data_IF_124868782619
#
_entry.id   IF_124868782619
#
_cell.length_a   1.000
_cell.length_b   1.000
_cell.length_c   1.000
_cell.angle_alpha   90.00
_cell.angle_beta   90.00
_cell.angle_gamma   90.00
#
_symmetry.space_group_name_H-M   'P 1'
#
loop_
_entity.id
_entity.type
_entity.pdbx_description
1 polymer ?
#
# COMPACT_ATOMS: atom_id res chain seq x y z
N UNK A 1 19.31 -3.69 -42.70
CA UNK A 1 20.40 -2.30 -43.32
C UNK A 1 20.71 -1.80 -41.72
N UNK A 2 21.92 -1.74 -41.73
CA UNK A 2 22.53 -1.41 -40.17
C UNK A 2 22.73 0.29 -40.51
N UNK A 3 22.78 0.52 -39.36
CA UNK A 3 23.38 2.25 -39.14
C UNK A 3 24.11 1.76 -37.59
N UNK A 4 25.56 1.90 -37.95
CA UNK A 4 26.56 1.49 -36.86
C UNK A 4 26.63 3.18 -36.47
N UNK A 5 26.47 3.72 -34.69
CA UNK A 5 27.11 4.53 -34.18
C UNK A 5 27.92 3.84 -33.47
N UNK A 6 29.22 3.82 -33.36
CA UNK A 6 30.64 3.82 -33.13
C UNK A 6 30.79 4.85 -32.12
N UNK A 7 30.31 4.96 -30.92
CA UNK A 7 30.99 5.94 -29.85
C UNK A 7 32.21 5.17 -28.99
N UNK A 8 33.05 5.66 -29.53
CA UNK A 8 34.77 5.03 -28.62
C UNK A 8 34.80 5.00 -27.21
N UNK A 9 35.37 3.76 -26.56
CA UNK A 9 35.60 3.51 -25.40
C UNK A 9 35.81 4.40 -24.49
N UNK A 10 35.54 5.30 -23.30
CA UNK A 10 36.05 5.45 -22.08
C UNK A 10 35.92 5.00 -20.90
N UNK A 11 36.83 3.55 -20.54
CA UNK A 11 36.34 2.71 -19.65
C UNK A 11 35.82 2.90 -18.11
N UNK A 12 36.02 4.37 -17.56
CA UNK A 12 35.48 5.12 -16.38
C UNK A 12 33.92 5.02 -16.67
N UNK A 13 33.36 5.51 -18.10
CA UNK A 13 31.92 5.77 -18.04
C UNK A 13 31.06 4.67 -18.27
N UNK A 14 31.36 3.86 -18.58
CA UNK A 14 30.88 2.34 -18.83
C UNK A 14 30.52 1.79 -17.51
N UNK A 15 31.67 1.59 -16.26
CA UNK A 15 31.01 1.23 -15.04
C UNK A 15 30.16 2.13 -14.46
N UNK A 16 30.42 3.51 -14.54
CA UNK A 16 29.06 4.58 -14.09
C UNK A 16 27.47 3.98 -14.85
N UNK A 17 27.48 3.47 -15.63
CA UNK A 17 26.26 3.60 -16.63
C UNK A 17 25.80 2.49 -16.16
N UNK A 18 26.29 1.67 -16.07
CA UNK A 18 26.02 -0.19 -15.50
C UNK A 18 25.84 0.26 -14.02
N UNK A 19 26.66 1.15 -13.08
CA UNK A 19 26.05 0.93 -11.60
C UNK A 19 24.43 1.77 -11.54
N UNK A 20 24.07 3.01 -12.57
CA UNK A 20 23.45 3.50 -12.26
C UNK A 20 21.93 2.96 -13.19
N UNK A 21 22.55 1.77 -14.34
CA UNK A 21 21.81 1.19 -14.41
C UNK A 21 21.23 -0.05 -13.15
N UNK A 22 21.80 -0.55 -12.58
CA UNK A 22 22.09 -1.77 -11.60
C UNK A 22 20.83 -0.88 -10.22
N UNK A 23 20.89 0.47 -10.03
CA UNK A 23 20.62 1.12 -8.95
C UNK A 23 19.13 1.29 -9.49
N UNK A 24 18.99 1.63 -10.57
CA UNK A 24 17.53 1.62 -10.65
C UNK A 24 16.39 0.67 -11.21
N UNK A 25 17.07 -0.26 -11.76
CA UNK A 25 16.19 -1.87 -11.57
C UNK A 25 16.15 -1.99 -10.06
N UNK A 26 16.39 -1.83 -9.40
CA UNK A 26 16.55 -2.59 -7.35
C UNK A 26 15.16 -1.48 -6.62
N UNK A 27 15.27 -0.23 -7.00
CA UNK A 27 14.49 0.94 -6.35
C UNK A 27 12.97 0.98 -6.72
N UNK A 28 12.73 -0.10 -7.58
CA UNK A 28 11.16 -0.21 -8.90
C UNK A 28 10.09 -0.35 -8.31
N UNK A 29 9.77 -0.88 -6.69
CA UNK A 29 8.64 -1.24 -6.43
C UNK A 29 9.30 -1.61 -4.42
N UNK A 30 9.33 -0.30 -3.43
CA UNK A 30 10.08 -0.80 -1.93
C UNK A 30 8.54 -0.15 -1.47
N UNK A 31 7.78 -1.46 -1.35
CA UNK A 31 6.27 -1.11 -0.64
C UNK A 31 5.88 -2.34 -0.25
N UNK A 32 5.30 -3.22 -1.12
CA UNK A 32 4.93 -4.05 -0.89
C UNK A 32 5.58 -5.49 -1.31
N UNK A 33 5.05 -6.31 -0.67
CA UNK A 33 6.03 -7.59 -0.91
C UNK A 33 4.91 -8.73 -2.50
N UNK A 34 6.06 -9.30 -3.07
CA UNK A 34 4.81 -10.41 -3.97
C UNK A 34 3.61 -11.06 -3.48
N UNK A 35 4.36 -11.59 -2.26
CA UNK A 35 3.03 -12.00 -1.32
C UNK A 35 1.56 -11.12 -0.72
N UNK A 36 2.01 -10.09 -0.44
CA UNK A 36 0.88 -9.00 -0.21
C UNK A 36 0.30 -8.42 -1.34
N UNK A 37 1.03 -8.48 -2.23
CA UNK A 37 -0.10 -7.74 -3.56
C UNK A 37 -1.04 -9.42 -4.22
N UNK A 38 -0.40 -10.54 -3.78
CA UNK A 38 -1.66 -11.35 -4.45
C UNK A 38 -2.52 -11.62 -3.41
N UNK A 39 -2.06 -11.26 -2.45
CA UNK A 39 -3.16 -11.32 -1.44
C UNK A 39 -4.22 -10.19 -1.83
N UNK A 40 -3.45 -8.72 -1.78
CA UNK A 40 -4.09 -7.82 -2.03
C UNK A 40 -5.10 -7.87 -3.27
N UNK A 41 -4.46 -8.43 -4.35
CA UNK A 41 -5.29 -8.61 -5.85
C UNK A 41 -6.34 -10.17 -5.54
N UNK A 42 -6.30 -10.96 -4.68
CA UNK A 42 -7.38 -11.95 -4.17
C UNK A 42 -7.79 -11.11 -3.78
N UNK A 43 -8.27 -10.94 -2.17
CA UNK A 43 -8.95 -10.17 -1.73
C UNK A 43 -9.99 -8.98 -2.75
N UNK A 44 -9.74 -8.39 -3.58
CA UNK A 44 -9.97 -7.01 -4.25
C UNK A 44 -11.05 -8.10 -5.34
N UNK A 45 -10.31 -9.17 -6.22
CA UNK A 45 -11.10 -9.79 -6.77
C UNK A 45 -12.20 -10.59 -5.98
N UNK A 46 -12.29 -10.53 -4.37
CA UNK A 46 -13.67 -10.50 -4.10
C UNK A 46 -14.34 -9.94 -3.72
N UNK A 47 -13.94 -8.40 -3.19
CA UNK A 47 -14.32 -7.83 -2.68
C UNK A 47 -15.11 -6.53 -3.98
N UNK A 48 -14.80 -6.25 -4.76
CA UNK A 48 -15.01 -5.89 -5.94
C UNK A 48 -16.37 -5.46 -6.38
N UNK A 49 -16.77 -6.84 -6.63
CA UNK A 49 -18.55 -7.12 -7.19
C UNK A 49 -19.38 -7.12 -6.22
N UNK A 50 -19.06 -7.39 -4.86
CA UNK A 50 -20.02 -6.99 -3.52
C UNK A 50 -20.11 -5.45 -3.38
N UNK A 51 -18.92 -4.82 -3.32
CA UNK A 51 -18.79 -3.33 -2.45
C UNK A 51 -19.45 -1.83 -3.50
N UNK A 52 -19.53 -2.32 -4.59
CA UNK A 52 -20.14 -1.41 -5.57
C UNK A 52 -18.98 -0.39 -5.84
N UNK A 53 -17.93 -0.73 -5.57
CA UNK A 53 -17.01 0.62 -5.67
C UNK A 53 -16.66 0.09 -7.26
N UNK A 54 -16.48 1.70 -7.73
CA UNK A 54 -16.40 1.97 -9.58
C UNK A 54 -14.50 1.22 -9.50
N UNK A 55 -14.03 1.25 -10.50
CA UNK A 55 -12.33 0.79 -11.19
C UNK A 55 -11.67 2.19 -10.96
N UNK A 56 -12.65 3.59 -10.79
CA UNK A 56 -12.15 4.85 -10.91
C UNK A 56 -11.34 4.92 -9.51
N UNK A 57 -12.61 4.95 -8.72
CA UNK A 57 -12.51 4.98 -6.97
C UNK A 57 -11.31 4.28 -6.82
N UNK A 58 -10.82 3.19 -6.89
CA UNK A 58 -9.95 2.40 -6.70
C UNK A 58 -8.42 2.78 -7.24
N UNK A 59 -8.46 3.06 -8.52
CA UNK A 59 -7.25 3.39 -9.25
C UNK A 59 -6.69 5.02 -8.29
N UNK A 60 -8.23 5.82 -8.41
CA UNK A 60 -7.73 7.33 -7.56
C UNK A 60 -6.98 7.12 -6.17
N UNK A 61 -7.50 5.92 -5.41
CA UNK A 61 -6.92 5.30 -4.28
C UNK A 61 -5.39 4.90 -4.42
N UNK A 62 -5.01 4.91 -5.10
CA UNK A 62 -3.56 4.32 -5.51
C UNK A 62 -2.63 5.43 -5.52
N UNK A 63 -3.32 6.31 -5.77
CA UNK A 63 -2.43 7.98 -6.31
C UNK A 63 -2.89 8.22 -4.97
N UNK A 64 -3.08 7.82 -3.62
CA UNK A 64 -3.76 8.87 -2.30
C UNK A 64 -5.19 9.92 -2.66
N UNK A 65 -5.79 9.75 -3.46
CA UNK A 65 -7.00 10.34 -3.84
C UNK A 65 -8.23 9.29 -3.33
N UNK A 66 -8.72 9.20 -2.26
CA UNK A 66 -9.57 8.80 -1.71
C UNK A 66 -10.93 8.66 -1.31
N UNK A 67 -11.95 8.48 -2.24
CA UNK A 67 -12.93 8.75 -2.78
C UNK A 67 -13.72 7.90 -1.02
N UNK A 68 -14.62 9.59 -0.76
CA UNK A 68 -15.89 9.66 0.19
C UNK A 68 -17.27 8.88 0.41
N UNK A 69 -16.98 7.75 -0.80
CA UNK A 69 -18.39 7.47 -1.70
C UNK A 69 -18.33 5.98 -0.42
N UNK A 70 -19.70 5.61 -0.25
CA UNK A 70 -20.24 4.54 0.70
C UNK A 70 -19.45 3.06 0.08
N UNK A 71 -19.94 3.39 -1.26
CA UNK A 71 -19.34 1.56 -1.51
C UNK A 71 -18.09 1.86 -1.83
N UNK A 72 -16.87 2.46 -2.19
CA UNK A 72 -15.63 2.89 -1.90
C UNK A 72 -15.53 2.19 -0.17
N UNK A 73 -15.76 3.09 0.87
CA UNK A 73 -15.72 2.73 2.11
C UNK A 73 -16.09 1.50 2.23
N UNK A 74 -16.94 0.71 1.77
CA UNK A 74 -17.68 -0.77 1.83
C UNK A 74 -16.42 -1.70 1.06
N UNK A 75 -15.78 -1.16 -0.22
CA UNK A 75 -14.82 -1.82 -0.69
C UNK A 75 -13.37 -1.82 0.56
N UNK A 76 -12.97 -0.65 0.89
CA UNK A 76 -12.29 -0.65 2.10
C UNK A 76 -12.46 -1.72 3.27
N UNK A 77 -13.78 -1.92 3.65
CA UNK A 77 -13.58 -2.79 4.62
C UNK A 77 -13.89 -4.17 4.47
N UNK A 78 -14.45 -4.41 3.46
CA UNK A 78 -14.74 -5.54 2.90
C UNK A 78 -13.09 -6.31 2.81
N UNK A 79 -11.63 -5.46 2.21
CA UNK A 79 -10.69 -5.73 2.41
C UNK A 79 -9.60 -6.31 3.53
N UNK A 80 -10.40 -4.78 4.37
CA UNK A 80 -9.52 -4.72 5.77
C UNK A 80 -10.03 -6.34 6.50
N UNK A 81 -11.27 -6.51 6.32
CA UNK A 81 -12.02 -7.78 6.76
C UNK A 81 -11.67 -9.20 6.12
N UNK A 82 -11.03 -9.46 5.00
CA UNK A 82 -10.36 -10.40 4.49
C UNK A 82 -8.56 -10.53 4.84
N UNK A 83 -8.34 -9.39 4.99
CA UNK A 83 -6.64 -9.48 6.18
C UNK A 83 -7.25 -9.93 7.67
N UNK A 84 -8.19 -9.80 7.75
CA UNK A 84 -8.16 -10.28 9.43
C UNK A 84 -8.52 -9.23 10.39
N UNK A 85 -8.39 -7.56 9.92
CA UNK A 85 -8.22 -6.21 10.89
C UNK A 85 -9.46 -6.38 11.89
N UNK A 86 -10.72 -6.87 10.38
CA UNK A 86 -11.81 -6.80 11.38
C UNK A 86 -12.49 -8.60 11.86
N UNK A 87 -13.05 -8.56 12.99
CA UNK A 87 -14.10 -9.57 13.05
C UNK A 87 -14.85 -9.94 12.63
N UNK A 88 -15.68 -10.90 12.37
CA UNK A 88 -16.76 -11.24 11.98
C UNK A 88 -18.09 -10.33 13.13
N UNK A 89 -17.79 -9.91 13.81
CA UNK A 89 -18.68 -9.02 15.36
C UNK A 89 -18.39 -7.35 14.05
N UNK A 90 -17.18 -7.35 13.24
CA UNK A 90 -17.10 -5.78 12.90
C UNK A 90 -16.33 -5.12 13.84
N UNK A 91 -15.67 -5.83 15.34
CA UNK A 91 -14.78 -5.47 16.06
C UNK A 91 -13.10 -5.42 15.55
N UNK A 92 -12.23 -4.84 15.66
CA UNK A 92 -10.88 -4.85 15.42
C UNK A 92 -10.47 -5.71 16.22
N UNK A 93 -9.85 -6.49 15.43
CA UNK A 93 -8.73 -8.38 16.03
C UNK A 93 -7.01 -6.97 16.31
N UNK A 94 -7.21 -6.67 17.33
CA UNK A 94 -6.19 -5.78 17.38
C UNK A 94 -4.88 -6.97 17.28
N UNK A 95 -4.40 -7.84 18.12
CA UNK A 95 -3.76 -9.39 17.55
C UNK A 95 -3.07 -8.98 16.15
N UNK A 96 -3.98 -9.17 15.21
CA UNK A 96 -3.62 -9.38 13.63
C UNK A 96 -3.32 -7.59 13.34
N UNK A 97 -3.85 -6.07 14.04
CA UNK A 97 -2.85 -5.18 13.68
C UNK A 97 -1.60 -5.12 13.78
N UNK A 98 -1.72 -5.42 15.78
CA UNK A 98 -0.42 -5.27 16.34
C UNK A 98 0.48 -6.11 15.34
N UNK A 99 0.68 -7.42 14.88
CA UNK A 99 1.42 -7.88 13.84
C UNK A 99 1.34 -7.60 12.36
N UNK A 100 0.79 -6.71 11.82
CA UNK A 100 0.90 -6.18 10.78
C UNK A 100 1.55 -4.82 11.07
N UNK A 101 1.40 -4.07 12.43
CA UNK A 101 2.54 -3.34 12.58
C UNK A 101 4.09 -3.57 12.69
N UNK A 102 4.22 -4.73 13.39
CA UNK A 102 5.39 -5.42 13.82
C UNK A 102 6.10 -5.67 12.71
N UNK A 103 5.74 -5.86 11.40
CA UNK A 103 6.26 -6.36 10.39
C UNK A 103 6.72 -4.99 9.28
N UNK A 104 5.73 -4.26 9.32
CA UNK A 104 5.55 -2.66 8.43
C UNK A 104 6.43 -2.00 8.95
N UNK A 105 6.56 -1.84 10.59
CA UNK A 105 7.51 -0.42 10.97
C UNK A 105 8.78 -1.14 12.34
N UNK A 106 9.64 -1.24 11.96
CA UNK A 106 10.86 -1.93 12.68
C UNK A 106 10.78 -1.00 13.89
N UNK A 107 10.93 0.52 13.95
CA UNK A 107 10.87 1.29 15.00
C UNK A 107 9.33 1.24 15.89
N UNK A 108 9.90 1.06 17.07
CA UNK A 108 9.09 0.80 17.93
C UNK A 108 7.94 2.18 18.66
N UNK A 109 8.73 3.31 18.60
CA UNK A 109 8.23 4.51 18.68
C UNK A 109 7.12 5.22 17.11
N UNK A 110 7.76 4.98 16.05
CA UNK A 110 6.91 4.73 15.00
C UNK A 110 5.49 4.12 15.64
N UNK A 111 5.85 2.72 16.00
CA UNK A 111 4.59 2.04 15.70
C UNK A 111 3.72 2.45 16.55
N UNK A 112 4.24 2.97 17.83
CA UNK A 112 3.38 3.72 18.69
C UNK A 112 2.43 4.89 18.05
N UNK A 113 3.45 5.63 17.19
CA UNK A 113 2.86 6.89 17.00
C UNK A 113 1.81 6.58 15.46
N UNK A 114 2.02 5.63 15.31
CA UNK A 114 1.07 5.28 13.62
C UNK A 114 -0.83 4.51 14.49
N UNK A 115 -0.26 3.81 15.67
CA UNK A 115 -1.40 2.90 16.29
C UNK A 115 -2.13 4.29 17.33
N UNK A 116 -1.38 5.68 17.79
CA UNK A 116 -2.06 6.51 18.02
C UNK A 116 -2.86 7.04 17.19
N UNK A 117 -2.43 7.80 15.97
CA UNK A 117 -2.55 8.76 15.14
C UNK A 117 -3.61 7.99 14.21
N UNK A 118 -3.27 6.70 13.49
CA UNK A 118 -4.00 6.59 12.36
C UNK A 118 -5.06 5.25 13.12
N UNK A 119 -4.95 4.46 13.85
CA UNK A 119 -5.68 3.32 14.40
C UNK A 119 -6.87 3.78 15.06
N UNK A 120 -7.25 5.03 14.93
CA UNK A 120 -8.35 5.60 16.03
C UNK A 120 -9.89 5.06 15.62
N UNK A 121 -10.63 4.40 16.45
CA UNK A 121 -12.03 3.77 15.92
C UNK A 121 -12.99 4.74 15.54
N UNK A 122 -13.75 4.74 14.74
CA UNK A 122 -14.88 5.90 14.07
C UNK A 122 -16.25 4.94 14.13
N UNK A 123 -17.15 6.38 14.30
CA UNK A 123 -18.25 5.32 14.38
C UNK A 123 -18.72 3.54 13.41
N UNK A 124 -17.90 3.91 12.54
CA UNK A 124 -18.58 2.27 11.74
C UNK A 124 -17.36 1.70 11.48
N UNK A 125 -17.28 0.66 10.71
CA UNK A 125 -15.85 -0.19 10.71
C UNK A 125 -15.67 0.51 9.15
N UNK A 126 -16.40 0.75 8.01
CA UNK A 126 -16.37 1.50 7.06
C UNK A 126 -15.66 2.81 7.17
N UNK A 127 -15.95 3.51 8.04
CA UNK A 127 -14.95 4.81 8.45
C UNK A 127 -13.69 4.93 8.95
N UNK A 128 -14.28 3.76 9.94
CA UNK A 128 -12.71 3.33 10.16
C UNK A 128 -11.33 2.70 9.44
N UNK A 129 -12.12 2.05 8.39
CA UNK A 129 -11.26 1.76 7.54
C UNK A 129 -10.52 2.61 6.39
N UNK A 130 -11.52 3.71 5.80
CA UNK A 130 -11.19 4.60 5.28
C UNK A 130 -10.54 5.47 6.18
N UNK A 131 -10.34 6.26 7.03
CA UNK A 131 -9.30 6.86 7.90
C UNK A 131 -8.03 6.54 8.51
N UNK A 132 -8.60 5.23 8.54
CA UNK A 132 -6.91 4.33 9.08
C UNK A 132 -6.14 4.11 7.71
N UNK A 133 -6.39 4.07 6.55
CA UNK A 133 -5.62 3.70 5.37
C UNK A 133 -5.51 5.05 4.88
N UNK A 134 -6.27 6.00 5.37
CA UNK A 134 -6.11 7.71 4.66
C UNK A 134 -4.59 8.12 5.34
N UNK A 135 -4.58 8.02 6.58
CA UNK A 135 -3.48 8.40 7.54
C UNK A 135 -2.43 7.81 7.40
N UNK A 136 -2.75 6.34 7.15
CA UNK A 136 -1.10 5.33 6.79
C UNK A 136 -0.35 5.93 5.70
N UNK A 137 -1.31 6.10 4.39
CA UNK A 137 -0.60 7.02 3.48
C UNK A 137 0.32 7.79 3.46
N UNK A 138 -0.95 9.08 4.34
CA UNK A 138 -0.61 10.12 4.69
C UNK A 138 1.00 10.27 5.40
N UNK A 139 1.07 9.02 6.68
CA UNK A 139 2.28 8.72 7.52
C UNK A 139 3.02 8.41 6.58
N UNK A 140 2.83 7.57 6.15
CA UNK A 140 4.30 6.96 5.06
C UNK A 140 4.73 7.92 4.02
N UNK A 141 3.83 8.80 3.43
CA UNK A 141 4.58 10.24 2.73
C UNK A 141 5.77 11.26 3.83
N UNK A 142 5.31 11.13 4.75
CA UNK A 142 5.87 11.66 5.78
C UNK A 142 7.28 11.55 6.04
N UNK A 143 7.38 9.93 6.48
CA UNK A 143 8.30 9.60 6.87
C UNK A 143 9.55 8.96 6.15
N UNK A 144 9.19 8.63 4.66
CA UNK A 144 9.97 8.82 3.59
C UNK A 144 10.80 9.58 2.86
#
# INVERSE_FOLDING_TARGET
MSFFVSIKSNKMNTYCIIFILAVAFLSGIEGMSEAERAMADSLHKKCYPISGATEAMINQAREGNFSEDPAFKEHLYCMCKGYGIFKESGEVNIDVVQAILQQKFQDPALRDEVKAKCLVMKETPQETSLQSIKCLYDFKENIL
#
